data_IF_356889667959
#
_entry.id   IF_356889667959
#
_cell.length_a   1.000
_cell.length_b   1.000
_cell.length_c   1.000
_cell.angle_alpha   90.00
_cell.angle_beta   90.00
_cell.angle_gamma   90.00
#
_symmetry.space_group_name_H-M   'P 1'
#
loop_
_entity.id
_entity.type
_entity.pdbx_description
1 polymer ?
#
# COMPACT_ATOMS: atom_id res chain seq x y z
N UNK A 1 -3.85 6.04 -21.21
CA UNK A 1 -4.12 7.54 -20.49
C UNK A 1 -3.69 8.09 -22.31
N UNK A 2 -4.64 9.27 -22.22
CA UNK A 2 -4.03 9.99 -23.43
C UNK A 2 -2.68 10.54 -23.88
N UNK A 3 -2.52 10.97 -25.01
CA UNK A 3 -0.73 11.49 -25.04
C UNK A 3 -0.36 12.63 -24.36
N UNK A 4 0.77 12.31 -23.62
CA UNK A 4 0.95 13.13 -22.74
C UNK A 4 2.47 13.88 -23.01
N UNK A 5 2.54 14.67 -22.95
CA UNK A 5 3.01 16.09 -23.07
C UNK A 5 5.28 15.65 -23.04
N UNK A 6 6.25 15.62 -23.62
CA UNK A 6 7.24 15.69 -23.50
C UNK A 6 7.42 13.84 -23.13
N UNK A 7 8.18 13.37 -22.09
CA UNK A 7 8.85 12.18 -21.63
C UNK A 7 7.68 11.61 -20.50
N UNK A 8 6.49 12.48 -20.18
CA UNK A 8 5.52 12.03 -19.07
C UNK A 8 4.90 10.73 -19.13
N UNK A 9 4.78 9.96 -19.93
CA UNK A 9 4.71 8.82 -20.35
C UNK A 9 5.55 8.18 -19.51
N UNK A 10 6.76 8.10 -19.98
CA UNK A 10 7.82 7.55 -19.67
C UNK A 10 7.80 7.06 -17.97
N UNK A 11 7.96 8.59 -17.43
CA UNK A 11 7.92 9.22 -16.16
C UNK A 11 6.79 7.75 -15.32
N UNK A 12 5.70 8.45 -15.94
CA UNK A 12 4.55 7.22 -15.10
C UNK A 12 4.63 6.22 -15.18
N UNK A 13 5.41 5.46 -16.65
CA UNK A 13 5.64 3.48 -16.16
C UNK A 13 6.76 3.91 -15.04
N UNK A 14 7.58 4.17 -15.15
CA UNK A 14 8.50 4.16 -14.25
C UNK A 14 7.90 4.18 -12.75
N UNK A 15 7.20 5.41 -12.69
CA UNK A 15 6.80 5.63 -10.90
C UNK A 15 5.52 4.29 -10.57
N UNK A 16 5.06 3.87 -12.03
CA UNK A 16 4.04 2.61 -11.47
C UNK A 16 4.81 1.32 -11.60
N UNK A 17 6.11 1.22 -12.02
CA UNK A 17 7.08 -0.14 -11.66
C UNK A 17 7.20 0.16 -10.13
N UNK A 18 7.53 1.14 -10.20
CA UNK A 18 8.14 1.29 -8.60
C UNK A 18 7.11 1.42 -7.53
N UNK A 19 6.10 1.52 -7.78
CA UNK A 19 5.27 1.21 -6.93
C UNK A 19 4.73 0.09 -6.88
N UNK A 20 4.70 -1.09 -7.74
CA UNK A 20 4.59 -2.37 -7.64
C UNK A 20 5.83 -3.05 -7.28
N UNK A 21 6.92 -2.69 -7.04
CA UNK A 21 8.16 -3.27 -5.98
C UNK A 21 7.91 -2.47 -4.31
N UNK A 22 7.23 -1.78 -4.28
CA UNK A 22 7.36 -0.76 -2.53
C UNK A 22 5.40 -2.23 -2.34
N UNK A 23 4.74 -2.47 -2.96
CA UNK A 23 4.05 -3.75 -2.95
C UNK A 23 4.93 -4.62 -2.39
N UNK A 24 5.64 -5.19 -2.98
CA UNK A 24 6.14 -6.56 -2.86
C UNK A 24 7.48 -6.02 -1.41
N UNK A 25 7.98 -4.88 -1.22
CA UNK A 25 8.70 -5.37 -0.26
C UNK A 25 8.16 -4.43 1.03
N UNK A 26 6.82 -4.16 1.12
CA UNK A 26 6.69 -3.83 2.55
C UNK A 26 5.31 -3.01 2.63
N UNK A 27 4.64 -2.64 3.38
CA UNK A 27 3.63 -1.89 3.70
C UNK A 27 3.46 -0.73 3.77
N UNK A 28 4.56 0.34 2.69
CA UNK A 28 4.22 1.88 2.50
C UNK A 28 3.06 2.05 1.86
N UNK A 29 2.48 1.21 0.61
CA UNK A 29 1.68 1.36 -0.18
C UNK A 29 0.42 1.96 0.68
N UNK A 30 -0.45 1.49 2.07
CA UNK A 30 -1.10 2.06 2.89
C UNK A 30 -1.44 3.59 3.39
N UNK A 31 0.20 4.11 2.66
CA UNK A 31 0.03 6.33 3.04
C UNK A 31 -1.24 6.38 2.24
N UNK A 32 -1.32 5.88 0.78
CA UNK A 32 -2.27 6.29 0.00
C UNK A 32 -3.32 6.25 0.16
N UNK A 33 -4.04 5.41 1.69
CA UNK A 33 -5.50 5.10 2.11
C UNK A 33 -5.41 6.71 2.95
N UNK A 34 -6.72 7.26 2.93
CA UNK A 34 -7.25 7.95 3.89
C UNK A 34 -7.35 7.48 5.36
N UNK A 35 -6.80 7.35 6.46
CA UNK A 35 -7.30 6.93 7.71
C UNK A 35 -8.72 7.66 8.25
N UNK A 36 -8.92 7.24 9.01
CA UNK A 36 -8.89 5.86 9.06
C UNK A 36 -9.77 4.90 7.59
N UNK A 37 -9.36 3.42 7.32
CA UNK A 37 -9.58 2.97 6.84
C UNK A 37 -10.06 1.33 7.18
N UNK A 38 -11.31 0.80 6.45
CA UNK A 38 -10.94 -0.87 6.37
C UNK A 38 -10.07 -1.45 5.88
N UNK A 39 -9.54 -3.11 6.32
CA UNK A 39 -8.78 -3.99 5.67
C UNK A 39 -9.42 -4.38 4.41
N UNK A 40 -10.45 -4.21 3.91
CA UNK A 40 -11.21 -4.21 2.71
C UNK A 40 -10.35 -3.28 1.48
N UNK A 41 -10.50 -2.15 2.19
CA UNK A 41 -10.10 -0.52 1.18
C UNK A 41 -8.16 -1.05 1.24
N UNK A 42 -7.46 -1.19 2.24
CA UNK A 42 -6.29 -1.65 1.89
C UNK A 42 -5.67 -3.36 0.67
N UNK A 43 -7.02 -3.76 1.01
CA UNK A 43 -6.44 -4.81 -0.27
C UNK A 43 -6.84 -4.43 -1.43
N UNK A 44 -8.34 -3.81 -1.51
CA UNK A 44 -8.76 -3.26 -2.60
C UNK A 44 -6.89 -2.42 -3.94
N UNK A 45 -6.44 -1.39 -3.24
CA UNK A 45 -5.41 -0.69 -3.39
C UNK A 45 -4.22 -1.92 -3.94
N UNK A 46 -4.38 -2.87 -2.82
CA UNK A 46 -2.81 -3.70 -3.33
C UNK A 46 -3.16 -4.75 -4.55
N UNK A 47 -4.40 -5.19 -4.86
CA UNK A 47 -4.82 -5.58 -5.68
C UNK A 47 -5.04 -4.77 -7.26
N UNK A 48 -5.22 -3.44 -7.26
CA UNK A 48 -5.33 -2.63 -8.01
C UNK A 48 -3.84 -2.43 -8.48
N UNK A 49 -2.82 -1.90 -7.36
CA UNK A 49 -1.57 -1.95 -8.01
C UNK A 49 -0.83 -3.39 -8.69
N UNK A 50 -1.10 -4.23 -8.04
CA UNK A 50 -0.53 -5.51 -8.60
C UNK A 50 -1.47 -6.08 -9.97
N UNK A 51 -2.49 -5.61 -10.27
CA UNK A 51 -3.32 -6.10 -11.36
C UNK A 51 -3.98 -7.56 -11.37
N UNK A 52 -4.07 -7.74 -9.92
CA UNK A 52 -4.44 -9.61 -9.65
C UNK A 52 -5.77 -9.35 -7.90
N UNK A 53 -6.38 -10.39 -8.13
CA UNK A 53 -7.50 -10.71 -6.70
C UNK A 53 -6.40 -10.76 -6.04
N UNK A 54 -6.39 -10.38 -4.92
CA UNK A 54 -5.56 -11.00 -3.14
C UNK A 54 -6.65 -11.82 -2.67
N UNK A 55 -6.49 -12.59 -2.02
CA UNK A 55 -7.49 -13.30 -1.03
C UNK A 55 -7.25 -12.78 0.51
N UNK A 56 -8.62 -12.38 1.31
CA UNK A 56 -8.85 -11.32 2.39
C UNK A 56 -8.13 -12.19 3.79
N UNK A 57 -8.11 -13.30 3.79
CA UNK A 57 -7.81 -14.24 4.98
C UNK A 57 -6.41 -13.78 5.20
N UNK A 58 -5.26 -14.39 4.17
CA UNK A 58 -3.60 -13.93 4.02
C UNK A 58 -3.68 -12.69 3.59
N UNK A 59 -4.08 -11.81 3.25
CA UNK A 59 -4.08 -10.35 3.64
C UNK A 59 -4.09 -9.73 4.71
N UNK A 60 -4.94 -10.06 5.37
CA UNK A 60 -5.03 -9.57 6.93
C UNK A 60 -4.26 -10.30 8.18
N UNK A 61 -3.56 -11.88 8.12
CA UNK A 61 -2.69 -12.42 8.21
C UNK A 61 -1.11 -11.58 8.04
N UNK A 62 -1.19 -11.28 6.77
CA UNK A 62 0.01 -10.24 6.34
C UNK A 62 0.22 -9.22 7.34
N UNK A 63 -1.07 -7.97 6.95
CA UNK A 63 -0.65 -6.93 7.87
C UNK A 63 -0.50 -6.86 9.18
N UNK A 64 -1.09 -7.73 9.82
CA UNK A 64 -1.17 -8.44 11.53
C UNK A 64 0.64 -8.70 11.83
N UNK A 65 0.88 -10.12 10.96
CA UNK A 65 2.56 -9.89 10.75
C UNK A 65 3.50 -9.37 10.20
N UNK A 66 2.88 -7.98 10.36
CA UNK A 66 4.07 -6.87 9.71
C UNK A 66 3.68 -5.70 10.64
N UNK A 67 2.95 -6.08 11.67
CA UNK A 67 2.14 -4.97 12.11
C UNK A 67 2.08 -3.23 11.72
N UNK A 68 1.24 -3.43 10.63
CA UNK A 68 1.59 -2.43 9.74
C UNK A 68 -0.05 -1.59 9.99
N UNK A 69 -0.69 -2.55 11.00
CA UNK A 69 -1.48 -1.55 11.45
C UNK A 69 -2.08 -1.46 12.27
N UNK A 70 -3.01 -0.60 13.10
CA UNK A 70 -3.46 -0.33 14.74
C UNK A 70 -4.81 -0.11 14.38
N UNK A 71 -6.25 -0.75 15.40
CA UNK A 71 -6.88 -0.77 15.51
C UNK A 71 -7.50 0.80 16.37
N UNK A 72 -8.07 1.74 15.47
CA UNK A 72 -8.63 2.48 15.86
C UNK A 72 -10.52 2.58 16.08
N UNK A 73 -11.22 1.58 15.73
CA UNK A 73 -12.14 1.32 16.21
C UNK A 73 -13.05 0.01 15.14
N UNK A 74 -14.44 -0.38 15.33
CA UNK A 74 -15.12 -1.33 14.70
C UNK A 74 -14.57 -1.87 12.86
N UNK A 75 -13.78 -2.25 12.79
CA UNK A 75 -13.07 -2.70 11.90
C UNK A 75 -12.68 -1.51 10.93
N UNK A 76 -11.94 -0.25 11.86
CA UNK A 76 -11.30 0.32 11.19
C UNK A 76 -10.01 0.47 12.19
N UNK A 77 -9.00 1.39 10.92
CA UNK A 77 -7.49 0.65 10.92
C UNK A 77 -6.73 1.73 10.40
N UNK A 78 -5.68 2.48 10.89
CA UNK A 78 -4.50 3.36 10.26
C UNK A 78 -3.44 2.55 10.72
N UNK A 79 -2.63 3.08 9.05
CA UNK A 79 -1.40 2.62 9.45
C UNK A 79 -0.29 2.32 10.62
N UNK A 80 0.10 1.69 11.07
CA UNK A 80 1.16 1.93 12.20
C UNK A 80 2.01 2.80 12.15
N UNK A 81 2.31 3.67 12.85
CA UNK A 81 3.42 4.95 12.71
C UNK A 81 4.88 3.97 12.02
N UNK A 82 5.88 4.04 11.30
CA UNK A 82 7.04 3.31 10.62
C UNK A 82 8.03 3.96 11.72
N UNK A 83 8.65 2.66 12.94
CA UNK A 83 9.18 3.45 14.31
C UNK A 83 9.64 4.19 13.75
N UNK A 84 9.59 5.72 14.43
CA UNK A 84 10.35 7.05 14.11
C UNK A 84 12.10 6.62 14.40
N UNK A 85 12.73 5.85 13.36
CA UNK A 85 14.09 5.69 14.29
C UNK A 85 14.82 4.37 13.15
N UNK A 86 13.85 4.11 12.12
CA UNK A 86 15.06 2.97 11.05
C UNK A 86 16.34 3.75 10.16
N UNK A 87 16.44 4.92 10.38
CA UNK A 87 17.90 5.41 10.01
C UNK A 87 18.97 5.41 11.10
N UNK A 88 18.73 4.54 12.12
CA UNK A 88 19.95 4.45 13.55
C UNK A 88 20.34 2.98 13.43
N UNK A 89 20.41 2.35 12.09
CA UNK A 89 21.10 1.41 11.80
C UNK A 89 21.88 1.40 10.41
#
# INVERSE_FOLDING_TARGET
LPPLAFDHGQIIEAARARLRELVHSGTEPLRLLAAPFRTQQARHLYSQILGEPIAPRPFKAWLRRREAVQRVGPARFERAPALRGDWLR
#
